data_IF_947020906067
#
_entry.id   IF_947020906067
#
_cell.length_a   1.000
_cell.length_b   1.000
_cell.length_c   1.000
_cell.angle_alpha   90.00
_cell.angle_beta   90.00
_cell.angle_gamma   90.00
#
_symmetry.space_group_name_H-M   'P 1'
#
loop_
_entity.id
_entity.type
_entity.pdbx_description
1 polymer ?
#
# COMPACT_ATOMS: atom_id res chain seq x y z
N UNK A 1 11.82 17.76 -33.55
CA UNK A 1 10.73 18.21 -31.90
C UNK A 1 9.92 17.15 -31.57
N UNK A 2 9.16 16.26 -32.17
CA UNK A 2 8.30 15.52 -31.95
C UNK A 2 9.22 14.26 -31.29
N UNK A 3 10.11 14.15 -31.55
CA UNK A 3 10.76 12.94 -30.92
C UNK A 3 11.28 13.43 -29.24
N UNK A 4 12.01 14.82 -28.86
CA UNK A 4 12.28 15.05 -27.58
C UNK A 4 11.29 14.81 -26.75
N UNK A 5 9.77 15.37 -27.47
CA UNK A 5 8.85 15.62 -26.72
C UNK A 5 8.12 14.16 -26.41
N UNK A 6 8.67 13.03 -27.51
CA UNK A 6 8.02 11.83 -27.03
C UNK A 6 8.69 11.01 -26.15
N UNK A 7 9.96 11.13 -26.01
CA UNK A 7 11.21 10.91 -24.66
C UNK A 7 10.83 11.21 -23.65
N UNK A 8 10.21 12.68 -23.55
CA UNK A 8 9.71 13.60 -22.23
C UNK A 8 8.93 12.80 -21.96
N UNK A 9 7.61 12.55 -22.47
CA UNK A 9 6.59 12.13 -22.44
C UNK A 9 6.25 10.36 -21.57
N UNK A 10 7.71 9.47 -21.68
CA UNK A 10 7.81 8.57 -21.87
C UNK A 10 8.54 8.16 -20.52
N UNK A 11 9.61 9.27 -19.88
CA UNK A 11 10.29 9.70 -18.75
C UNK A 11 9.83 10.15 -17.99
N UNK A 12 8.47 11.20 -18.03
CA UNK A 12 7.54 11.32 -17.41
C UNK A 12 6.35 9.92 -16.55
N UNK A 13 6.11 9.26 -17.71
CA UNK A 13 5.28 8.14 -17.62
C UNK A 13 6.60 7.13 -16.13
N UNK A 14 7.72 6.99 -16.46
CA UNK A 14 8.49 5.89 -15.94
C UNK A 14 8.92 6.65 -14.48
N UNK A 15 8.93 7.99 -14.24
CA UNK A 15 8.76 8.53 -12.93
C UNK A 15 7.33 8.30 -12.16
N UNK A 16 6.70 8.20 -12.87
CA UNK A 16 5.20 7.87 -11.85
C UNK A 16 5.17 6.54 -10.76
N UNK A 17 5.63 5.48 -10.71
CA UNK A 17 6.47 4.49 -9.63
C UNK A 17 7.21 5.42 -8.78
N UNK A 18 6.69 6.31 -8.24
CA UNK A 18 7.28 6.85 -6.71
C UNK A 18 6.50 5.63 -5.45
N UNK A 19 7.46 4.60 -4.53
CA UNK A 19 7.49 4.49 -3.96
C UNK A 19 6.74 5.42 -2.54
N UNK A 20 5.47 5.80 -2.31
CA UNK A 20 4.58 6.22 -1.30
C UNK A 20 3.91 6.00 0.09
N UNK A 21 3.86 6.28 0.94
CA UNK A 21 2.04 6.05 1.37
C UNK A 21 0.92 6.13 0.78
N UNK A 22 0.18 5.26 0.84
CA UNK A 22 -1.08 5.26 0.45
C UNK A 22 -2.60 5.42 0.78
N UNK A 23 -3.38 6.07 0.54
CA UNK A 23 -4.36 5.98 1.41
C UNK A 23 -6.05 5.70 0.79
N UNK A 24 -6.61 4.89 0.97
CA UNK A 24 -7.97 4.46 0.31
C UNK A 24 -9.35 5.03 1.44
N UNK A 25 -10.37 5.66 0.72
CA UNK A 25 -11.29 5.93 1.51
C UNK A 25 -11.20 7.32 2.51
N UNK A 26 -12.17 7.58 3.46
CA UNK A 26 -11.60 8.95 4.31
C UNK A 26 -12.13 8.27 5.59
N UNK A 27 -11.11 8.95 6.19
CA UNK A 27 -11.08 8.32 7.66
C UNK A 27 -12.69 9.26 8.80
N UNK A 28 -13.76 9.17 9.17
CA UNK A 28 -14.43 10.11 10.20
C UNK A 28 -13.55 9.73 11.42
N UNK A 29 -14.09 10.58 12.57
CA UNK A 29 -13.43 10.45 13.88
C UNK A 29 -14.27 9.84 14.42
N UNK A 30 -15.25 9.20 14.05
CA UNK A 30 -16.52 8.35 14.52
C UNK A 30 -15.53 6.68 14.48
N UNK A 31 -15.00 6.89 13.24
CA UNK A 31 -14.49 5.37 13.04
C UNK A 31 -13.46 5.22 14.00
N UNK A 32 -13.83 3.72 14.25
CA UNK A 32 -12.91 2.30 14.77
C UNK A 32 -11.26 1.77 14.32
N UNK A 33 -10.05 2.42 14.66
CA UNK A 33 -9.22 1.84 14.04
C UNK A 33 -9.43 0.01 14.55
N UNK A 34 -9.52 -0.97 13.40
CA UNK A 34 -9.66 -1.87 13.47
C UNK A 34 -8.93 -3.21 13.34
N UNK A 35 -7.17 -2.82 12.48
CA UNK A 35 -6.60 -3.44 12.30
C UNK A 35 -4.93 -2.06 12.13
N UNK A 36 -4.31 -2.59 12.67
CA UNK A 36 -2.77 -2.07 12.64
C UNK A 36 -1.84 -2.95 12.55
N UNK A 37 -1.28 -3.27 11.24
CA UNK A 37 -0.28 -4.39 11.35
C UNK A 37 1.26 -3.49 11.00
N UNK A 38 2.10 -3.99 10.57
CA UNK A 38 3.84 -3.31 10.91
C UNK A 38 4.05 -4.61 10.17
N UNK A 39 4.50 -4.25 8.89
CA UNK A 39 5.35 -5.13 8.25
C UNK A 39 6.50 -5.03 7.82
N UNK A 40 7.34 -5.51 8.30
CA UNK A 40 8.98 -5.39 8.02
C UNK A 40 9.36 -6.40 7.50
N UNK A 41 10.47 -6.29 6.50
CA UNK A 41 11.28 -7.43 5.42
C UNK A 41 12.84 -6.63 5.25
N UNK A 42 13.61 -7.96 5.48
CA UNK A 42 14.82 -7.33 5.50
C UNK A 42 15.10 -7.10 3.70
N UNK A 43 16.00 -6.80 2.66
CA UNK A 43 16.11 -6.59 1.63
C UNK A 43 16.57 -8.23 0.73
N UNK A 44 16.71 -8.54 0.19
CA UNK A 44 16.90 -9.61 -0.70
C UNK A 44 17.58 -9.34 -1.70
N UNK A 45 18.79 -9.44 -2.14
CA UNK A 45 19.76 -9.23 -3.71
C UNK A 45 18.75 -9.74 -4.82
N UNK A 46 18.74 -9.13 -5.64
CA UNK A 46 17.89 -9.22 -6.94
C UNK A 46 16.81 -9.96 -6.76
N UNK A 47 16.04 -9.48 -5.64
CA UNK A 47 14.61 -9.90 -5.46
C UNK A 47 13.63 -8.95 -4.65
N UNK A 48 12.75 -9.32 -4.80
CA UNK A 48 11.89 -7.83 -4.54
C UNK A 48 11.05 -8.99 -3.38
N UNK A 49 9.96 -7.90 -2.57
CA UNK A 49 9.00 -8.69 -1.39
C UNK A 49 7.90 -8.32 -2.27
N UNK A 50 6.48 -9.51 -2.12
CA UNK A 50 5.34 -8.66 -2.48
C UNK A 50 4.61 -9.72 -1.11
N UNK A 51 3.81 -8.76 -0.29
CA UNK A 51 3.38 -9.45 1.05
C UNK A 51 1.78 -8.38 1.24
N UNK A 52 1.21 -9.65 1.67
CA UNK A 52 -0.16 -8.99 1.47
C UNK A 52 -1.23 -8.86 2.43
N UNK A 53 -1.30 -7.85 3.00
CA UNK A 53 -2.14 -7.61 3.95
C UNK A 53 -3.61 -7.80 4.22
N UNK A 54 -3.96 -9.29 4.75
CA UNK A 54 -5.46 -9.06 4.36
C UNK A 54 -6.36 -8.34 5.85
N UNK A 55 -7.50 -8.45 5.50
CA UNK A 55 -8.44 -7.93 6.03
C UNK A 55 -10.30 -8.24 6.00
N UNK A 56 -10.58 -9.46 6.52
CA UNK A 56 -9.88 -9.50 8.13
C UNK A 56 -9.61 -11.01 7.72
N UNK A 57 -8.14 -10.87 9.19
CA UNK A 57 -7.48 -11.93 9.21
C UNK A 57 -7.95 -13.50 8.86
N UNK A 58 -6.85 -14.26 8.44
CA UNK A 58 -7.66 -15.70 7.95
C UNK A 58 -8.33 -16.16 9.09
N UNK A 59 -9.32 -17.08 9.22
CA UNK A 59 -10.51 -17.38 10.37
C UNK A 59 -11.12 -16.57 10.90
N UNK A 60 -11.01 -15.20 10.65
CA UNK A 60 -11.72 -13.73 11.28
C UNK A 60 -13.09 -13.96 10.62
N UNK A 61 -13.88 -12.89 10.80
CA UNK A 61 -15.22 -12.41 10.07
C UNK A 61 -15.02 -11.14 10.53
N UNK A 62 -15.81 -9.85 9.94
CA UNK A 62 -15.64 -8.71 9.72
C UNK A 62 -17.31 -8.26 9.44
N UNK A 63 -17.79 -7.91 10.39
CA UNK A 63 -19.38 -7.05 10.07
C UNK A 63 -19.33 -5.73 9.53
N UNK A 64 -18.27 -5.01 9.83
CA UNK A 64 -18.21 -3.67 9.74
C UNK A 64 -17.43 -3.43 8.37
N UNK A 65 -18.08 -1.97 7.86
CA UNK A 65 -18.05 -1.13 6.65
C UNK A 65 -16.66 -0.64 6.76
N UNK A 66 -15.73 -1.23 5.93
CA UNK A 66 -14.02 -0.23 6.00
C UNK A 66 -14.69 1.57 5.25
N UNK A 67 -14.28 2.08 6.22
CA UNK A 67 -13.91 3.65 5.88
C UNK A 67 -12.34 4.05 5.23
N UNK A 68 -11.59 3.97 5.96
CA UNK A 68 -10.43 4.72 5.46
C UNK A 68 -9.35 3.25 5.46
N UNK A 69 -8.45 3.07 4.60
CA UNK A 69 -7.30 2.23 5.13
C UNK A 69 -5.58 3.10 4.60
N UNK A 70 -4.94 3.22 5.56
CA UNK A 70 -3.85 3.72 5.29
C UNK A 70 -2.80 3.10 5.04
N UNK A 71 -1.63 3.22 4.08
CA UNK A 71 -0.61 3.19 4.19
C UNK A 71 0.87 3.92 4.86
N UNK A 72 1.21 3.67 5.40
CA UNK A 72 2.76 4.67 5.87
C UNK A 72 3.72 3.91 5.96
N UNK A 73 4.15 4.47 4.74
CA UNK A 73 5.42 4.27 5.12
C UNK A 73 6.75 4.83 6.08
N UNK A 74 7.70 4.41 6.44
CA UNK A 74 8.56 4.60 7.34
C UNK A 74 10.49 4.50 6.87
N UNK A 75 10.03 4.36 5.45
CA UNK A 75 11.61 5.19 4.82
C UNK A 75 11.81 6.41 4.51
N UNK A 76 12.61 6.86 5.03
CA UNK A 76 12.41 8.55 4.95
C UNK A 76 13.34 8.83 3.08
N UNK A 77 13.50 7.35 2.99
CA UNK A 77 13.90 7.56 1.40
C UNK A 77 13.28 6.80 0.63
N UNK A 78 13.31 7.34 -1.15
CA UNK A 78 12.35 6.70 -2.10
C UNK A 78 12.52 5.10 -2.34
N UNK A 79 13.11 4.60 -1.26
CA UNK A 79 13.14 2.77 -1.45
C UNK A 79 11.79 2.32 -0.53
N UNK A 80 10.92 2.69 -0.15
CA UNK A 80 9.66 2.63 0.36
C UNK A 80 8.71 1.48 -0.71
N UNK A 81 7.92 0.52 0.17
CA UNK A 81 7.30 -0.42 -0.40
C UNK A 81 6.44 0.38 -1.40
N UNK A 82 5.51 -0.39 -2.66
CA UNK A 82 4.69 0.27 -3.50
C UNK A 82 3.50 -0.31 -3.11
N UNK A 83 2.69 0.18 -2.20
CA UNK A 83 1.20 -0.46 -2.17
C UNK A 83 0.48 -0.14 -2.88
N UNK A 84 -0.46 -1.66 -3.38
CA UNK A 84 -1.57 -1.36 -3.92
C UNK A 84 -2.78 -2.33 -3.60
N UNK A 85 -3.68 -1.95 -3.61
CA UNK A 85 -5.10 -2.34 -3.16
C UNK A 85 -5.30 -3.91 -4.08
N UNK A 86 -5.00 -4.69 -3.79
CA UNK A 86 -6.02 -5.86 -5.16
C UNK A 86 -7.34 -6.31 -4.24
N UNK A 87 -7.55 -6.48 -3.71
CA UNK A 87 -9.24 -6.42 -3.44
C UNK A 87 -9.66 -6.02 -2.51
N UNK A 88 -11.34 -5.55 -2.55
CA UNK A 88 -11.67 -5.56 -1.41
C UNK A 88 -11.57 -3.68 -1.00
N UNK A 89 -11.83 -2.98 -0.03
CA UNK A 89 -11.51 -1.49 0.07
C UNK A 89 -12.70 -1.22 1.01
N UNK A 90 -12.47 0.36 0.95
CA UNK A 90 -13.75 0.69 1.43
C UNK A 90 -15.32 0.54 1.09
N UNK A 91 -15.95 1.00 1.78
CA UNK A 91 -17.38 0.15 1.18
C UNK A 91 -17.87 -0.98 1.57
N UNK A 92 -16.67 -1.92 1.89
CA UNK A 92 -16.63 -3.46 1.64
C UNK A 92 -16.09 -4.02 3.01
N UNK A 93 -16.15 -5.04 3.35
CA UNK A 93 -15.98 -5.46 5.04
C UNK A 93 -14.62 -6.23 4.70
N UNK A 94 -14.07 -6.37 3.46
CA UNK A 94 -12.87 -7.50 3.62
C UNK A 94 -11.87 -6.03 2.13
N UNK A 95 -10.22 -6.44 2.58
CA UNK A 95 -9.93 -6.01 1.86
C UNK A 95 -8.22 -6.51 1.61
N UNK A 96 -7.68 -6.63 0.79
CA UNK A 96 -6.23 -7.52 0.69
C UNK A 96 -5.27 -6.31 0.24
N UNK A 97 -4.34 -5.91 1.09
CA UNK A 97 -3.59 -4.66 0.47
C UNK A 97 -2.49 -5.28 0.08
N UNK A 98 -1.53 -5.43 -0.83
CA UNK A 98 -0.32 -5.96 -1.29
C UNK A 98 0.91 -4.53 -1.17
N UNK A 99 1.67 -5.55 -0.43
CA UNK A 99 2.75 -4.29 -0.27
C UNK A 99 4.09 -5.05 -1.11
N UNK A 100 4.46 -4.36 -2.02
CA UNK A 100 5.64 -4.88 -3.04
C UNK A 100 6.81 -3.61 -3.22
N UNK A 101 7.86 -4.35 -2.70
CA UNK A 101 9.18 -3.67 -2.57
C UNK A 101 9.85 -3.72 -3.53
N UNK A 102 11.00 -2.52 -3.71
CA UNK A 102 11.69 -2.37 -5.35
C UNK A 102 12.88 -3.64 -5.41
N UNK A 103 13.05 -3.63 -6.20
CA UNK A 103 14.43 -5.11 -6.25
C UNK A 103 15.33 -4.54 -5.20
N UNK A 104 15.98 -5.84 -4.62
CA UNK A 104 17.03 -5.32 -3.82
C UNK A 104 17.11 -4.52 -2.38
N UNK A 105 15.91 -4.00 -2.24
CA UNK A 105 14.85 -3.20 -1.02
C UNK A 105 13.92 -3.53 0.10
N UNK A 106 13.76 -3.54 0.83
CA UNK A 106 13.20 -4.16 2.14
C UNK A 106 11.60 -3.32 2.26
N UNK A 107 10.65 -3.91 3.26
CA UNK A 107 9.68 -3.20 3.59
C UNK A 107 9.46 -2.84 5.09
N UNK A 108 9.04 -1.13 4.82
CA UNK A 108 8.89 -1.10 6.83
C UNK A 108 8.00 -0.60 6.84
N UNK A 109 6.42 -0.78 6.75
CA UNK A 109 5.09 -0.28 6.26
C UNK A 109 4.12 -0.66 7.24
N UNK A 110 3.39 0.57 7.58
CA UNK A 110 2.41 0.21 8.83
C UNK A 110 0.72 0.21 7.65
N UNK A 111 0.18 -0.88 7.95
CA UNK A 111 -1.12 -0.85 7.23
C UNK A 111 -2.08 -0.38 8.44
N UNK A 112 -2.91 0.35 7.88
CA UNK A 112 -4.28 0.37 9.26
C UNK A 112 -5.53 0.54 8.71
N UNK A 113 -6.67 -0.10 8.58
CA UNK A 113 -7.53 -0.21 8.53
C UNK A 113 -8.58 0.04 9.48
N UNK A 114 -9.46 1.38 9.08
CA UNK A 114 -10.71 1.99 9.72
C UNK A 114 -12.36 1.30 9.11
N UNK A 115 -13.06 1.40 10.13
CA UNK A 115 -14.22 0.92 10.13
C UNK A 115 -15.06 1.51 11.15
N UNK A 116 -16.63 1.85 10.20
CA UNK A 116 -17.90 2.23 10.93
C UNK A 116 -18.74 0.85 11.82
#
# INVERSE_FOLDING_TARGET
MKFLTSFCLIVSLATLGWAASASWGRRNSSDYLMLRENVVRTPIRNRNWSVNVDFPKPGQINRRTITAIFVYDRFTNTSGAMPSLWSGGPYLTFANVNLRSQTSRGINSTVEIYVK
#
